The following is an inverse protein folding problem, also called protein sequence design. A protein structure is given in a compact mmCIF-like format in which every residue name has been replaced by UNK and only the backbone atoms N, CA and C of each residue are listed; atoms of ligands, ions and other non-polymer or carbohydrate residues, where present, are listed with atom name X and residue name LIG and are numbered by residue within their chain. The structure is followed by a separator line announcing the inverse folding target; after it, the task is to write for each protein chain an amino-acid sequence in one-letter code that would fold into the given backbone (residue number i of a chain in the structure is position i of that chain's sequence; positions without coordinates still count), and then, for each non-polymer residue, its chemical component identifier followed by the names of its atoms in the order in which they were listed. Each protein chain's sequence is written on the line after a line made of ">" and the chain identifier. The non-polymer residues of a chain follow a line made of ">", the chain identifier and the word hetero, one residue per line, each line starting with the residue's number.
data_IF_923504680042
#
_entry.id   IF_923504680042
#
_cell.length_a   1.000
_cell.length_b   1.000
_cell.length_c   1.000
_cell.angle_alpha   90.00
_cell.angle_beta   90.00
_cell.angle_gamma   90.00
#
_symmetry.space_group_name_H-M   'P 1'
#
loop_
_entity.id
_entity.type
_entity.pdbx_description
1 polymer ?
#
# COMPACT_ATOMS: atom_id res chain seq x y z
N UNK A 1 -9.06 10.53 -16.43
CA UNK A 1 -7.77 9.91 -15.70
C UNK A 1 -8.24 9.11 -14.29
N UNK A 2 -7.81 8.00 -14.52
CA UNK A 2 -8.45 7.35 -13.07
C UNK A 2 -7.71 8.09 -11.89
N UNK A 3 -8.40 7.28 -10.60
CA UNK A 3 -7.71 8.01 -9.74
C UNK A 3 -7.61 7.21 -8.81
N UNK A 4 -6.29 7.08 -7.94
CA UNK A 4 -5.42 5.76 -7.42
C UNK A 4 -5.21 6.50 -6.10
N UNK A 5 -6.14 6.11 -4.97
CA UNK A 5 -5.84 6.01 -3.65
C UNK A 5 -5.03 5.19 -2.85
N UNK A 6 -4.29 5.75 -2.31
CA UNK A 6 -3.13 4.97 -1.27
C UNK A 6 -3.40 5.31 0.18
N UNK A 7 -4.55 4.00 0.88
CA UNK A 7 -4.43 3.78 2.19
C UNK A 7 -3.24 2.86 2.91
N UNK A 8 -2.72 3.74 3.34
CA UNK A 8 -1.46 3.28 4.08
C UNK A 8 -1.48 4.24 5.33
N UNK A 9 0.35 4.19 5.70
CA UNK A 9 0.49 4.54 7.14
C UNK A 9 1.43 5.59 7.05
N UNK A 10 2.57 5.87 7.52
CA UNK A 10 3.58 6.88 7.78
C UNK A 10 4.45 6.58 6.75
N UNK A 11 4.50 5.41 5.92
CA UNK A 11 5.74 5.75 4.22
C UNK A 11 4.66 5.98 3.48
N UNK A 12 3.40 5.74 3.22
CA UNK A 12 2.88 6.11 2.35
C UNK A 12 2.27 7.69 2.49
N UNK A 13 2.31 8.57 4.13
CA UNK A 13 2.34 9.92 4.59
C UNK A 13 3.92 10.56 3.70
N UNK A 14 4.49 9.62 3.47
CA UNK A 14 5.81 10.02 3.60
C UNK A 14 6.63 10.72 4.88
N UNK A 15 6.39 10.49 6.13
CA UNK A 15 6.77 10.85 7.18
C UNK A 15 8.17 11.62 6.77
N UNK A 16 8.49 12.66 8.06
CA UNK A 16 10.07 13.49 8.06
C UNK A 16 10.47 13.77 6.66
N UNK A 17 9.35 13.45 5.10
CA UNK A 17 9.90 14.23 3.74
C UNK A 17 8.44 14.92 3.39
N UNK A 18 9.23 15.76 2.61
CA UNK A 18 8.02 16.75 1.87
C UNK A 18 7.56 16.01 0.90
N UNK A 19 5.91 16.83 0.89
CA UNK A 19 4.94 15.35 0.17
C UNK A 19 5.29 15.20 -1.18
N UNK A 20 5.70 15.74 -1.82
CA UNK A 20 6.01 15.28 -3.26
C UNK A 20 7.41 14.56 -3.38
N UNK A 21 7.99 14.32 -2.11
CA UNK A 21 9.20 13.11 -1.98
C UNK A 21 8.65 11.94 -1.64
N UNK A 22 7.66 11.70 -1.50
CA UNK A 22 6.68 10.42 -0.79
C UNK A 22 6.23 9.43 -1.88
N UNK A 23 6.55 8.47 -2.02
CA UNK A 23 6.32 6.77 -2.81
C UNK A 23 5.31 7.32 -3.83
N UNK A 24 3.80 7.65 -3.20
CA UNK A 24 2.88 7.55 -3.49
C UNK A 24 2.76 8.84 -5.04
N UNK A 25 3.51 9.92 -4.15
CA UNK A 25 3.25 11.16 -5.20
C UNK A 25 4.81 11.13 -6.27
N UNK A 26 5.70 10.23 -6.14
CA UNK A 26 7.08 9.80 -7.34
C UNK A 26 6.42 9.04 -8.02
N UNK A 27 5.50 7.95 -7.78
CA UNK A 27 4.71 7.13 -8.64
C UNK A 27 3.25 8.01 -9.77
N UNK A 28 2.70 9.18 -9.20
CA UNK A 28 2.23 10.25 -9.80
C UNK A 28 2.98 11.08 -10.69
N UNK A 29 4.23 11.34 -9.91
CA UNK A 29 4.83 12.45 -10.61
C UNK A 29 5.61 11.20 -12.08
N UNK A 30 6.09 10.21 -12.15
CA UNK A 30 6.71 9.14 -12.94
C UNK A 30 5.89 8.82 -14.29
N UNK A 31 4.58 9.11 -13.64
CA UNK A 31 3.23 8.16 -14.98
C UNK A 31 2.73 9.70 -15.41
N UNK A 32 3.30 10.74 -15.13
CA UNK A 32 2.66 11.66 -15.90
C UNK A 32 2.81 12.07 -16.87
N UNK A 33 1.87 12.35 -17.73
CA UNK A 33 2.01 12.45 -19.48
C UNK A 33 2.41 10.70 -20.29
N UNK A 34 2.11 9.53 -19.40
CA UNK A 34 2.23 8.41 -19.84
C UNK A 34 0.43 7.66 -19.80
N UNK A 35 0.24 6.67 -20.46
CA UNK A 35 -0.93 6.02 -20.78
C UNK A 35 -2.02 5.82 -19.60
N UNK A 36 -0.44 5.53 -18.63
CA UNK A 36 -1.00 4.95 -17.29
C UNK A 36 -1.38 6.19 -15.92
N UNK A 37 -1.22 7.20 -16.36
CA UNK A 37 -1.33 8.67 -15.62
C UNK A 37 -2.65 8.41 -15.14
N UNK A 38 -2.32 8.96 -13.86
CA UNK A 38 -3.84 8.92 -12.67
C UNK A 38 -3.24 10.07 -11.87
N UNK A 39 -4.81 10.16 -10.69
CA UNK A 39 -4.99 11.42 -9.83
C UNK A 39 -4.63 10.62 -8.75
N UNK A 40 -3.61 10.89 -7.67
CA UNK A 40 -3.27 10.94 -6.90
C UNK A 40 -4.19 11.35 -5.82
N UNK A 41 -4.59 10.14 -4.79
CA UNK A 41 -5.38 10.54 -3.26
C UNK A 41 -4.59 9.94 -2.07
N UNK A 42 -3.52 10.37 -1.93
CA UNK A 42 -2.96 10.21 -0.68
C UNK A 42 -3.55 10.46 0.64
N UNK A 43 -3.66 8.89 1.06
CA UNK A 43 -4.52 8.81 2.08
C UNK A 43 -3.55 8.25 3.52
N UNK A 44 -2.38 8.23 3.37
CA UNK A 44 -1.29 8.03 4.68
C UNK A 44 -1.19 9.06 6.02
N UNK A 45 -1.62 7.87 6.56
CA UNK A 45 -1.94 8.27 8.50
C UNK A 45 -0.81 7.51 9.14
N UNK A 46 0.07 8.23 9.87
CA UNK A 46 1.41 7.87 10.40
C UNK A 46 0.89 7.07 11.97
N UNK A 47 1.35 6.08 11.38
CA UNK A 47 1.14 5.04 12.51
C UNK A 47 -0.64 4.13 12.77
N UNK A 48 -0.79 4.96 11.63
CA UNK A 48 -1.83 3.81 11.34
C UNK A 48 -1.95 2.28 11.48
N UNK A 49 -2.60 1.51 11.90
CA UNK A 49 -3.04 -0.26 12.14
C UNK A 49 -4.07 -0.78 10.79
N UNK A 50 -3.90 -1.65 10.49
CA UNK A 50 -4.80 -2.41 9.50
C UNK A 50 -6.45 -2.10 10.27
N UNK A 51 -6.73 -2.16 11.49
CA UNK A 51 -7.83 -1.85 12.43
C UNK A 51 -8.29 -0.26 12.00
N UNK A 52 -7.56 1.24 11.59
CA UNK A 52 -7.50 1.97 11.61
C UNK A 52 -7.52 1.99 10.07
N UNK A 53 -7.11 1.57 9.16
CA UNK A 53 -7.43 2.09 7.70
C UNK A 53 -8.73 0.95 7.28
N UNK A 54 -9.29 0.05 8.40
CA UNK A 54 -10.71 -0.37 7.74
C UNK A 54 -11.63 0.55 8.54
N UNK A 55 -11.35 1.10 9.52
CA UNK A 55 -12.53 2.36 9.82
C UNK A 55 -12.40 3.08 9.04
N UNK A 56 -11.85 3.73 8.16
CA UNK A 56 -11.61 4.76 7.65
C UNK A 56 -11.88 4.37 5.99
N UNK A 57 -11.52 3.29 5.72
CA UNK A 57 -11.59 2.76 4.30
C UNK A 57 -13.02 3.34 3.58
N UNK A 58 -14.19 3.73 4.25
CA UNK A 58 -15.44 3.70 3.94
C UNK A 58 -15.60 5.31 3.01
N UNK A 59 -13.94 5.96 4.69
CA UNK A 59 -14.60 7.70 3.63
C UNK A 59 -13.84 7.76 2.75
N UNK A 60 -12.62 6.66 2.29
CA UNK A 60 -11.57 7.26 1.27
C UNK A 60 -12.50 6.74 0.10
N UNK A 61 -13.41 5.66 0.04
CA UNK A 61 -14.03 4.94 -0.96
C UNK A 61 -15.27 5.85 -1.69
N UNK A 62 -15.50 6.99 -0.72
CA UNK A 62 -16.64 7.82 -1.00
C UNK A 62 -15.87 8.80 -1.99
N UNK A 63 -14.40 8.95 -2.32
CA UNK A 63 -13.86 9.64 -3.19
C UNK A 63 -13.92 9.14 -4.76
N UNK A 64 -14.35 8.14 -4.89
CA UNK A 64 -14.99 7.29 -5.54
C UNK A 64 -13.12 7.07 -6.34
N UNK A 65 -12.34 5.96 -5.57
CA UNK A 65 -11.02 5.75 -6.81
C UNK A 65 -11.16 4.49 -7.38
N UNK A 66 -10.80 4.23 -8.38
CA UNK A 66 -10.98 3.58 -9.45
C UNK A 66 -9.68 2.46 -9.25
N UNK A 67 -8.45 2.64 -8.07
CA UNK A 67 -7.34 2.04 -7.26
C UNK A 67 -7.39 1.93 -6.21
N UNK A 68 -7.42 1.31 -5.50
CA UNK A 68 -7.12 1.77 -3.81
C UNK A 68 -5.82 0.41 -3.94
N UNK A 69 -4.73 1.29 -3.37
CA UNK A 69 -3.39 0.92 -3.33
C UNK A 69 -3.23 0.52 -1.40
N UNK A 70 -3.34 -0.80 -0.79
CA UNK A 70 -3.03 -0.87 0.65
C UNK A 70 -2.01 -0.86 0.71
N UNK A 71 -1.58 -0.02 2.11
CA UNK A 71 0.11 -0.22 2.31
C UNK A 71 -0.01 0.03 4.02
N UNK A 72 -0.83 -1.24 4.46
CA UNK A 72 -0.75 -1.41 6.05
C UNK A 72 -0.79 -2.61 6.45
N UNK A 73 -0.26 -3.11 8.07
CA UNK A 73 -0.08 -3.66 8.85
C UNK A 73 1.25 -3.87 9.30
N UNK A 74 2.36 -3.04 8.84
CA UNK A 74 3.56 -2.65 9.87
C UNK A 74 3.22 -2.26 11.15
N UNK A 75 2.61 -1.45 11.54
CA UNK A 75 2.41 -0.78 12.74
C UNK A 75 1.77 -2.37 13.70
N UNK A 76 0.90 -2.96 12.81
CA UNK A 76 -0.18 -4.17 13.66
C UNK A 76 1.38 -4.86 14.17
N UNK A 77 2.29 -5.00 13.26
CA UNK A 77 2.95 -6.33 13.47
C UNK A 77 4.32 -6.22 14.30
N UNK A 78 4.44 -4.68 14.56
CA UNK A 78 5.50 -3.85 15.55
C UNK A 78 4.80 -4.14 16.68
N UNK A 79 3.82 -4.19 16.82
CA UNK A 79 3.30 -3.88 18.27
C UNK A 79 2.63 -5.23 18.78
N UNK A 80 3.11 -6.52 18.41
CA UNK A 80 2.29 -7.23 18.37
C UNK A 80 1.29 -8.02 18.28
N UNK A 81 0.33 -7.36 17.18
CA UNK A 81 -1.17 -7.18 16.99
C UNK A 81 -1.27 -8.95 16.54
N UNK A 82 -2.56 -9.84 17.20
CA UNK A 82 -2.62 -10.89 16.66
C UNK A 82 -2.85 -11.25 15.18
N UNK A 83 -2.20 -12.00 14.53
CA UNK A 83 -2.31 -12.53 13.40
C UNK A 83 -3.54 -12.57 12.70
N UNK A 84 -4.45 -12.79 13.13
CA UNK A 84 -6.05 -13.57 12.99
C UNK A 84 -6.75 -12.26 12.80
N UNK A 85 -6.67 -11.11 13.62
CA UNK A 85 -7.07 -9.75 13.65
C UNK A 85 -6.38 -8.89 12.11
N UNK A 86 -5.19 -8.66 12.39
CA UNK A 86 -4.59 -8.60 11.24
C UNK A 86 -5.19 -8.71 9.53
N UNK A 87 -5.61 -10.36 9.65
CA UNK A 87 -5.72 -10.85 8.50
C UNK A 87 -7.20 -10.47 8.15
N UNK A 88 -8.17 -10.08 9.44
CA UNK A 88 -9.44 -9.93 9.32
C UNK A 88 -9.47 -8.56 8.63
N UNK A 89 -9.15 -7.75 9.15
CA UNK A 89 -8.92 -6.21 9.05
C UNK A 89 -8.40 -6.21 7.66
N UNK A 90 -7.30 -6.47 7.29
CA UNK A 90 -7.19 -6.72 5.53
C UNK A 90 -8.00 -7.31 5.04
N UNK A 91 -8.17 -8.64 4.91
CA UNK A 91 -9.55 -9.36 4.04
C UNK A 91 -11.12 -8.06 4.14
N UNK A 92 -11.29 -7.23 5.21
CA UNK A 92 -12.41 -5.83 5.27
C UNK A 92 -12.27 -5.27 4.53
N UNK A 93 -10.71 -4.50 4.62
CA UNK A 93 -10.41 -3.60 3.44
C UNK A 93 -10.63 -3.92 2.31
N UNK A 94 -10.14 -4.72 1.92
CA UNK A 94 -9.80 -5.48 0.27
C UNK A 94 -11.08 -5.81 0.31
N UNK A 95 -11.86 -6.64 0.46
CA UNK A 95 -13.31 -6.95 0.20
C UNK A 95 -14.37 -5.52 -0.21
N UNK A 96 -14.26 -4.31 0.78
CA UNK A 96 -14.83 -3.10 0.73
C UNK A 96 -14.19 -2.37 -0.72
N UNK A 97 -12.85 -2.27 -1.00
CA UNK A 97 -12.79 -1.75 -2.32
C UNK A 97 -13.36 -2.34 -3.20
N UNK A 98 -13.15 -4.06 -3.24
CA UNK A 98 -13.82 -4.46 -4.36
C UNK A 98 -15.22 -4.01 -4.94
N UNK A 99 -16.03 -4.18 -3.70
CA UNK A 99 -17.26 -4.11 -3.45
C UNK A 99 -17.92 -2.61 -3.77
N UNK A 100 -17.13 -1.56 -3.51
CA UNK A 100 -17.05 -0.38 -4.31
C UNK A 100 -16.55 -0.22 -5.42
N UNK A 101 -16.46 -1.29 -6.40
CA UNK A 101 -16.17 -1.31 -7.91
C UNK A 101 -14.47 -0.69 -8.08
N UNK A 102 -13.77 -0.48 -6.94
CA UNK A 102 -12.36 -0.28 -7.24
C UNK A 102 -11.42 -1.12 -7.41
N UNK A 103 -10.19 -1.55 -7.75
CA UNK A 103 -9.51 -2.34 -8.48
C UNK A 103 -8.28 -2.06 -6.60
N UNK A 104 -8.18 -3.70 -5.98
CA UNK A 104 -7.68 -3.22 -4.84
C UNK A 104 -5.95 -3.79 -5.43
N UNK A 105 -4.91 -3.18 -4.67
CA UNK A 105 -3.70 -3.74 -4.89
C UNK A 105 -3.03 -3.88 -3.70
N UNK A 106 -2.80 -5.04 -2.93
CA UNK A 106 -1.75 -4.73 -1.41
C UNK A 106 -0.35 -4.99 -1.26
N UNK A 107 -0.03 -4.52 -0.89
CA UNK A 107 1.67 -4.22 -0.41
C UNK A 107 1.86 -5.00 0.67
N UNK A 108 2.83 -6.44 0.30
CA UNK A 108 3.13 -7.00 1.49
C UNK A 108 4.08 -6.39 2.33
N UNK A 109 4.63 -7.01 3.40
CA UNK A 109 5.39 -6.27 4.99
C UNK A 109 6.06 -7.44 5.26
N UNK A 110 7.48 -7.32 5.81
CA UNK A 110 8.15 -8.06 6.37
C UNK A 110 8.11 -7.50 7.84
N UNK A 111 8.47 -8.34 9.04
CA UNK A 111 9.05 -8.06 10.54
C UNK A 111 10.38 -8.52 10.10
N UNK A 112 11.22 -7.76 11.18
CA UNK A 112 12.26 -7.97 11.49
C UNK A 112 12.52 -9.10 12.15
N UNK A 113 13.42 -10.09 11.90
CA UNK A 113 13.62 -11.48 12.99
C UNK A 113 13.76 -11.70 14.23
N UNK A 114 13.83 -10.58 15.09
CA UNK A 114 13.39 -10.52 16.31
C UNK A 114 11.97 -10.28 16.88
N UNK A 115 11.06 -10.51 16.01
CA UNK A 115 9.42 -10.80 16.52
C UNK A 115 9.44 -12.27 16.69
N UNK A 116 10.51 -13.48 16.67
CA UNK A 116 10.29 -15.11 16.84
C UNK A 116 9.72 -15.24 15.56
N UNK A 117 10.37 -16.18 15.28
CA UNK A 117 10.25 -16.82 13.91
C UNK A 117 8.76 -17.17 13.10
N UNK A 118 7.95 -18.35 14.25
CA UNK A 118 6.20 -18.33 14.15
C UNK A 118 5.86 -16.93 13.63
N UNK A 119 5.53 -15.88 14.23
CA UNK A 119 5.22 -14.78 14.07
C UNK A 119 5.38 -14.13 13.17
N UNK A 120 6.28 -14.07 13.12
CA UNK A 120 7.04 -13.14 11.36
C UNK A 120 6.62 -14.32 9.89
N UNK A 121 6.70 -15.38 10.40
CA UNK A 121 6.46 -16.25 9.07
C UNK A 121 4.51 -16.15 9.28
N UNK A 122 3.99 -16.19 10.11
CA UNK A 122 2.60 -16.15 10.41
C UNK A 122 2.23 -14.36 9.64
N UNK A 123 2.73 -13.80 9.53
CA UNK A 123 2.52 -12.56 9.37
C UNK A 123 2.98 -12.15 7.91
N UNK A 124 4.25 -12.56 7.42
CA UNK A 124 4.42 -12.59 5.93
C UNK A 124 3.56 -13.62 5.20
N UNK A 125 3.03 -14.68 5.94
CA UNK A 125 1.86 -14.99 4.92
C UNK A 125 0.45 -15.13 4.83
N UNK A 126 0.31 -13.47 5.16
CA UNK A 126 -1.26 -13.11 5.45
C UNK A 126 -1.66 -12.78 4.14
N UNK A 127 -0.18 -11.55 3.34
CA UNK A 127 -0.52 -10.88 2.16
C UNK A 127 -0.46 -12.04 0.63
N UNK A 128 0.60 -12.87 0.52
CA UNK A 128 0.29 -13.36 -0.35
C UNK A 128 -1.35 -14.35 -0.25
N UNK A 129 -1.48 -14.66 0.84
CA UNK A 129 -2.96 -15.49 1.18
C UNK A 129 -4.03 -14.94 0.64
N UNK A 130 -4.09 -13.58 1.43
CA UNK A 130 -5.08 -12.85 0.78
C UNK A 130 -5.49 -12.28 -0.53
N UNK A 131 -4.83 -12.27 -1.22
CA UNK A 131 -4.43 -11.76 -2.84
C UNK A 131 -4.32 -12.99 -3.64
N UNK A 132 -4.44 -14.17 -3.31
CA UNK A 132 -4.66 -15.46 -3.65
C UNK A 132 -6.03 -15.70 -3.59
N UNK A 133 -6.35 -15.66 -2.29
CA UNK A 133 -7.68 -16.27 -2.50
C UNK A 133 -8.65 -15.00 -2.58
N UNK A 134 -8.44 -13.89 -2.70
CA UNK A 134 -9.44 -12.81 -3.10
C UNK A 134 -9.28 -12.40 -4.83
N UNK A 135 -8.25 -12.98 -5.55
CA UNK A 135 -7.77 -12.75 -6.79
C UNK A 135 -7.60 -11.15 -7.00
N UNK A 136 -6.55 -10.34 -5.87
CA UNK A 136 -6.18 -9.10 -6.11
C UNK A 136 -4.15 -9.03 -5.97
N UNK A 137 -4.06 -7.91 -6.91
CA UNK A 137 -2.70 -7.47 -7.33
C UNK A 137 -1.94 -7.72 -5.99
N UNK A 138 -0.65 -7.85 -5.78
CA UNK A 138 0.28 -8.05 -4.56
C UNK A 138 1.88 -7.39 -5.17
N UNK A 139 1.84 -6.88 -4.11
CA UNK A 139 3.74 -6.76 -4.22
C UNK A 139 3.83 -7.40 -2.82
N UNK A 140 4.93 -8.68 -3.24
CA UNK A 140 5.22 -9.39 -1.94
C UNK A 140 6.00 -8.59 -1.35
N UNK A 141 6.59 -7.88 -1.43
CA UNK A 141 8.06 -7.09 -0.22
C UNK A 141 8.06 -5.49 -1.12
N UNK A 142 7.15 -4.61 -0.59
CA UNK A 142 7.48 -3.10 -1.49
C UNK A 142 8.15 -2.56 -0.54
N UNK A 143 9.28 -3.23 0.15
CA UNK A 143 10.18 -2.19 0.82
C UNK A 143 11.40 -3.26 0.36
N UNK A 144 11.57 -4.15 -0.74
CA UNK A 144 12.88 -5.00 -1.27
C UNK A 144 13.83 -3.41 -1.82
N UNK A 145 15.29 -4.24 -1.11
CA UNK A 145 16.44 -3.06 -1.28
C UNK A 145 16.55 -1.88 -0.68
N UNK A 146 15.11 -1.70 0.53
CA UNK A 146 15.15 -0.56 0.86
C UNK A 146 15.41 -0.43 2.81
N UNK A 147 14.28 -1.91 3.20
CA UNK A 147 14.80 -2.53 4.78
C UNK A 147 15.70 -2.65 5.33
N UNK A 148 16.58 -2.19 6.19
CA UNK A 148 17.43 -2.70 6.36
C UNK A 148 18.81 -2.12 5.70
N UNK A 149 18.68 -1.40 4.32
CA UNK A 149 19.78 -0.80 4.42
C UNK A 149 19.83 0.75 4.84
N UNK A 150 20.82 1.13 5.17
CA UNK A 150 21.46 2.43 5.97
C UNK A 150 20.98 3.38 5.51
N UNK A 151 21.72 3.51 4.04
CA UNK A 151 21.38 4.45 3.41
C UNK A 151 20.03 5.17 2.33
N UNK A 152 18.94 4.12 2.84
CA UNK A 152 17.97 3.89 2.39
C UNK A 152 16.91 4.17 3.22
N UNK A 153 17.24 4.19 4.91
CA UNK A 153 16.00 4.51 5.72
C UNK A 153 16.69 5.72 6.90
N UNK A 154 16.30 6.30 7.46
CA UNK A 154 16.74 7.75 8.45
C UNK A 154 16.93 6.97 9.69
N UNK A 155 17.23 7.65 10.69
CA UNK A 155 18.24 7.53 12.11
C UNK A 155 17.38 6.27 12.15
N UNK A 156 16.21 6.14 12.87
CA UNK A 156 15.69 5.61 12.83
C UNK A 156 15.34 3.80 12.49
N UNK A 157 15.77 3.66 11.26
CA UNK A 157 16.11 2.04 10.71
C UNK A 157 14.89 1.81 10.01
N UNK A 158 13.55 2.69 10.28
CA UNK A 158 12.45 1.80 9.80
C UNK A 158 11.79 2.88 9.09
N UNK A 159 12.06 4.53 8.78
CA UNK A 159 11.22 5.03 7.79
C UNK A 159 12.21 5.08 6.73
N UNK A 160 11.45 5.28 5.44
CA UNK A 160 12.86 5.72 4.52
C UNK A 160 13.21 6.89 3.62
N UNK A 161 14.33 6.99 3.65
CA UNK A 161 15.01 8.72 3.06
C UNK A 161 14.01 8.45 1.66
N UNK A 162 14.42 9.97 1.08
CA UNK A 162 13.89 10.62 -0.54
C UNK A 162 14.39 9.41 -1.11
N UNK A 163 15.77 8.87 -1.18
CA UNK A 163 15.98 7.66 -1.87
C UNK A 163 15.61 7.01 -1.86
N UNK A 164 15.24 6.36 -0.38
CA UNK A 164 14.44 5.17 -0.18
C UNK A 164 13.15 5.08 -0.78
N UNK A 165 11.91 6.06 -1.08
CA UNK A 165 10.83 6.35 -1.25
C UNK A 165 10.90 6.69 -2.97
N UNK A 166 12.26 6.66 -3.77
CA UNK A 166 12.28 6.60 -5.10
C UNK A 166 12.06 4.96 -5.56
N UNK A 167 13.03 4.32 -4.36
CA UNK A 167 12.85 2.80 -4.84
C UNK A 167 11.62 1.96 -4.19
N UNK A 168 10.40 2.70 -3.32
CA UNK A 168 9.76 2.31 -2.96
C UNK A 168 8.50 2.36 -4.60
N UNK A 169 9.05 3.70 -4.67
CA UNK A 169 8.27 3.77 -6.34
C UNK A 169 8.51 2.79 -7.36
N UNK A 170 9.29 2.23 -7.64
CA UNK A 170 10.17 1.60 -8.90
C UNK A 170 9.43 0.04 -7.97
N UNK A 171 9.88 -0.32 -7.09
CA UNK A 171 8.87 -1.75 -6.53
C UNK A 171 7.70 -1.53 -6.57
N UNK A 172 6.77 -0.96 -6.72
CA UNK A 172 5.25 -1.01 -6.61
C UNK A 172 4.39 -0.76 -8.17
N UNK A 173 5.37 0.41 -9.24
CA UNK A 173 5.02 0.62 -9.98
C UNK A 173 4.18 -0.50 -11.23
N UNK A 174 5.20 -1.44 -11.40
CA UNK A 174 4.71 -2.37 -12.12
C UNK A 174 3.46 -3.05 -11.96
N UNK A 175 2.95 -3.55 -10.65
CA UNK A 175 1.59 -3.87 -9.99
C UNK A 175 0.54 -2.91 -10.33
N UNK A 176 1.20 -1.28 -9.81
CA UNK A 176 0.28 -0.41 -10.41
C UNK A 176 -0.48 0.20 -11.73
N UNK A 177 0.42 -0.10 -12.05
CA UNK A 177 0.72 -0.65 -14.33
C UNK A 177 -0.62 -1.17 -14.60
N UNK A 178 -0.63 -2.49 -13.91
CA UNK A 178 -1.65 -3.34 -14.10
C UNK A 178 -3.04 -3.06 -13.81
N UNK A 179 -3.06 -2.58 -12.28
CA UNK A 179 -4.04 -2.46 -11.86
C UNK A 179 -4.67 -1.07 -12.73
N UNK A 180 -4.58 -0.41 -12.91
CA UNK A 180 -4.53 0.65 -14.01
C UNK A 180 -5.22 0.14 -15.25
N UNK A 181 -4.62 -0.15 -15.54
CA UNK A 181 -4.90 -1.11 -17.05
C UNK A 181 -6.20 -2.02 -16.73
N UNK A 182 -6.30 -2.70 -15.94
CA UNK A 182 -7.25 -3.47 -15.50
C UNK A 182 -9.03 -2.29 -14.91
N UNK A 183 -8.44 -1.35 -15.10
CA UNK A 183 -9.80 -0.16 -14.47
C UNK A 183 -10.59 -0.18 -15.94
N UNK A 184 -11.80 -0.95 -15.71
CA UNK A 184 -13.02 -1.15 -16.74
C UNK A 184 -13.54 0.36 -16.77
N UNK A 185 -12.51 1.15 -18.06
CA UNK A 185 -13.78 2.65 -18.31
C UNK A 185 -14.94 1.91 -18.48
N UNK A 186 -16.11 2.91 -17.82
CA UNK A 186 -17.43 2.65 -18.59
C UNK A 186 -17.22 3.21 -19.56
N UNK A 187 -18.38 3.02 -20.77
CA UNK A 187 -18.68 3.23 -22.03
C UNK A 187 -18.67 4.78 -21.74
N UNK A 188 -17.60 6.04 -22.55
CA UNK A 188 -18.10 6.91 -23.13
C UNK A 188 -19.38 6.94 -23.41
N UNK A 189 -20.41 7.51 -23.23
CA UNK A 189 -21.89 7.71 -23.72
C UNK A 189 -21.57 9.21 -24.66
N UNK A 190 -21.98 8.61 -25.96
CA UNK A 190 -21.83 9.81 -26.85
C UNK A 190 -22.29 11.18 -26.77
#
# INVERSE_FOLDING_TARGET
>A
MPKVAFLGDSISAGLHLAEDQAFPALLAQRMRGQPHAFRLINAGVSGDTTAGGLRRADWILKQRPDVVVVELGANDGLRGVPLDAIERNLRGILEKVRNAGAVPVVLGVRLPPSYGKEYVTGFEAIYPRLAHELGVAHVPFFMEGVAGAAEMNLEDGLHPTAKGHERLAANVEPALREAIASVKRAPQQP
#
